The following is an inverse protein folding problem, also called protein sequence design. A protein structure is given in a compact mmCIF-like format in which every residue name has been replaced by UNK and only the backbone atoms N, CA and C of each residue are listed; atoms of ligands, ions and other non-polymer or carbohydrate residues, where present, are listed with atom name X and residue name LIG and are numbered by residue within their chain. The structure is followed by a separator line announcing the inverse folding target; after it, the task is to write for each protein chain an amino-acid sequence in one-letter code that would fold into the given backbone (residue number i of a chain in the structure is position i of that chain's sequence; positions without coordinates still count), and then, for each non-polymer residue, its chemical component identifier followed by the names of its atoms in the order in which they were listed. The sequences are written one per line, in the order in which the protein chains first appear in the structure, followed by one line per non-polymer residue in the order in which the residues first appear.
data_IF_693236820246
#
_entry.id   IF_693236820246
#
_cell.length_a   1.000
_cell.length_b   1.000
_cell.length_c   1.000
_cell.angle_alpha   90.00
_cell.angle_beta   90.00
_cell.angle_gamma   90.00
#
_symmetry.space_group_name_H-M   'P 1'
#
loop_
_entity.id
_entity.type
_entity.pdbx_description
1 polymer ?
#
# COMPACT_ATOMS: atom_id res chain seq x y z
N UNK A 1 -13.13 8.88 19.60
CA UNK A 1 -13.19 8.65 18.05
C UNK A 1 -11.61 8.33 17.62
N UNK A 2 -11.56 7.18 16.70
CA UNK A 2 -10.37 6.57 15.99
C UNK A 2 -9.63 8.14 15.65
N UNK A 3 -8.52 8.61 15.60
CA UNK A 3 -7.52 8.73 14.32
C UNK A 3 -7.65 8.45 13.01
N UNK A 4 -7.91 9.83 12.50
CA UNK A 4 -8.11 9.41 10.66
C UNK A 4 -6.70 9.20 10.29
N UNK A 5 -6.06 8.24 9.41
CA UNK A 5 -5.19 7.91 9.10
C UNK A 5 -4.68 8.74 7.24
N UNK A 6 -6.43 8.45 6.73
CA UNK A 6 -6.23 8.85 5.31
C UNK A 6 -7.67 9.43 5.43
N UNK A 7 -8.13 10.71 4.48
CA UNK A 7 -9.30 11.47 4.24
C UNK A 7 -9.17 11.91 2.87
N UNK A 8 -10.28 11.17 2.30
CA UNK A 8 -10.47 11.77 0.91
C UNK A 8 -11.77 12.40 0.79
N UNK A 9 -12.13 13.81 0.36
CA UNK A 9 -13.35 14.44 0.10
C UNK A 9 -14.01 14.95 -1.10
N UNK A 10 -14.30 14.99 -2.10
CA UNK A 10 -15.19 15.09 -3.08
C UNK A 10 -14.09 15.27 -4.41
N UNK A 11 -13.13 13.98 -3.86
CA UNK A 11 -12.14 14.02 -4.89
C UNK A 11 -12.04 13.76 -6.37
N UNK A 12 -12.31 14.72 -6.83
CA UNK A 12 -12.54 14.87 -8.70
C UNK A 12 -11.35 14.56 -9.49
N UNK A 13 -11.07 14.28 -10.44
CA UNK A 13 -10.01 14.10 -10.96
C UNK A 13 -10.09 13.94 -12.41
N UNK A 14 -9.14 14.00 -13.52
CA UNK A 14 -9.03 13.82 -14.89
C UNK A 14 -7.81 13.77 -15.41
N UNK A 15 -7.67 13.44 -16.38
CA UNK A 15 -6.51 13.42 -17.24
C UNK A 15 -6.65 14.51 -18.19
N UNK A 16 -5.19 15.24 -18.99
CA UNK A 16 -5.78 16.12 -19.77
C UNK A 16 -6.26 15.67 -20.51
N UNK A 17 -7.27 16.51 -21.45
CA UNK A 17 -8.27 16.28 -22.51
C UNK A 17 -9.19 14.88 -21.98
N UNK A 18 -9.09 14.25 -21.02
CA UNK A 18 -10.29 13.09 -20.96
C UNK A 18 -10.95 13.14 -19.38
N UNK A 19 -12.37 12.50 -19.81
CA UNK A 19 -13.15 12.70 -18.87
C UNK A 19 -12.79 12.34 -17.83
N UNK A 20 -13.28 12.52 -16.10
CA UNK A 20 -13.00 12.59 -15.11
C UNK A 20 -13.03 10.37 -14.98
N UNK A 21 -11.39 10.49 -14.34
CA UNK A 21 -11.52 9.10 -13.71
C UNK A 21 -12.05 8.80 -12.43
N UNK A 22 -11.62 10.12 -11.67
CA UNK A 22 -12.26 9.72 -10.42
C UNK A 22 -13.25 11.14 -9.99
N UNK A 23 -14.81 10.42 -9.48
CA UNK A 23 -15.56 11.73 -9.56
C UNK A 23 -16.32 11.71 -8.22
N UNK A 24 -15.73 12.86 -7.46
CA UNK A 24 -17.04 13.43 -6.21
C UNK A 24 -16.17 11.86 -4.97
N UNK A 25 -15.45 11.59 -5.28
CA UNK A 25 -14.44 10.03 -4.21
C UNK A 25 -14.13 10.75 -2.99
N UNK A 26 -15.39 9.73 -2.03
CA UNK A 26 -14.85 10.17 -0.50
C UNK A 26 -15.06 8.93 0.19
N UNK A 27 -14.12 9.19 1.36
CA UNK A 27 -13.65 7.75 1.88
C UNK A 27 -12.54 8.52 3.47
N UNK A 28 -12.52 7.60 4.13
CA UNK A 28 -11.86 7.58 5.58
C UNK A 28 -11.31 6.55 5.93
N UNK A 29 -10.36 6.41 6.20
CA UNK A 29 -9.40 5.40 6.67
C UNK A 29 -8.87 5.36 8.49
N UNK A 30 -9.40 4.57 9.57
CA UNK A 30 -8.70 4.87 10.54
C UNK A 30 -7.42 4.44 10.97
N UNK A 31 -6.52 5.11 12.16
CA UNK A 31 -5.42 4.87 11.60
C UNK A 31 -5.60 3.52 12.47
N UNK A 32 -4.06 2.76 12.16
CA UNK A 32 -3.95 1.17 12.80
C UNK A 32 -4.62 0.05 12.30
N UNK A 33 -5.26 0.27 10.62
CA UNK A 33 -5.71 -0.19 10.26
C UNK A 33 -5.77 -1.18 8.87
N UNK A 34 -5.98 -2.17 8.29
CA UNK A 34 -5.60 -2.73 6.69
C UNK A 34 -7.17 -2.72 6.24
N UNK A 35 -7.34 -1.69 5.09
CA UNK A 35 -7.85 -1.58 4.63
C UNK A 35 -7.95 -2.13 2.87
N UNK A 36 -8.71 -2.69 2.50
CA UNK A 36 -8.92 -3.20 0.83
C UNK A 36 -9.31 -2.40 -0.17
N UNK A 37 -8.96 -1.47 -1.46
CA UNK A 37 -9.55 -1.15 -2.23
C UNK A 37 -9.54 -1.69 -3.41
N UNK A 38 -11.42 -2.34 -3.42
CA UNK A 38 -11.26 -3.42 -4.59
C UNK A 38 -11.93 -2.18 -5.81
N UNK A 39 -12.23 -3.15 -6.70
CA UNK A 39 -12.47 -2.37 -8.18
C UNK A 39 -12.28 -3.05 -9.40
N UNK A 40 -13.06 -3.09 -10.22
CA UNK A 40 -12.73 -3.45 -12.28
C UNK A 40 -11.27 -2.89 -12.44
N UNK A 41 -10.66 -3.44 -13.68
CA UNK A 41 -9.52 -2.84 -13.89
C UNK A 41 -10.48 -1.10 -14.61
N UNK A 42 -9.62 -0.01 -14.84
CA UNK A 42 -10.20 1.06 -15.32
C UNK A 42 -10.79 1.67 -14.20
N UNK A 43 -11.19 1.27 -13.39
CA UNK A 43 -11.89 2.14 -11.93
C UNK A 43 -11.62 3.43 -11.23
N UNK A 44 -10.23 3.56 -11.74
CA UNK A 44 -9.27 4.83 -11.11
C UNK A 44 -8.54 4.34 -9.70
N UNK A 45 -8.44 3.07 -9.45
CA UNK A 45 -7.35 2.77 -8.14
C UNK A 45 -6.32 3.01 -8.25
N UNK A 46 -5.39 2.28 -9.28
CA UNK A 46 -3.97 3.42 -9.67
C UNK A 46 -3.75 4.76 -9.32
N UNK A 47 -4.87 5.13 -9.95
CA UNK A 47 -4.97 7.01 -10.28
C UNK A 47 -5.47 7.19 -8.53
N UNK A 48 -5.85 6.53 -7.94
CA UNK A 48 -6.51 7.10 -6.41
C UNK A 48 -4.70 7.08 -5.49
N UNK A 49 -4.34 6.03 -5.53
CA UNK A 49 -2.85 5.66 -5.13
C UNK A 49 -1.93 6.55 -5.33
N UNK A 50 -1.92 6.86 -6.56
CA UNK A 50 -0.65 7.94 -7.26
C UNK A 50 -0.95 9.42 -6.72
N UNK A 51 -2.43 9.71 -6.88
CA UNK A 51 -2.55 10.84 -5.78
C UNK A 51 -2.29 10.85 -4.21
N UNK A 52 -3.01 9.59 -3.55
CA UNK A 52 -2.48 9.54 -2.24
C UNK A 52 -0.86 10.13 -2.17
N UNK A 53 0.09 9.38 -2.89
CA UNK A 53 1.18 8.87 -2.91
C UNK A 53 2.16 9.88 -2.89
N UNK A 54 0.89 11.40 -3.68
CA UNK A 54 1.95 12.60 -4.30
C UNK A 54 2.75 12.36 -5.28
N UNK A 55 2.92 10.96 -5.74
CA UNK A 55 3.69 10.80 -6.96
C UNK A 55 3.12 11.19 -8.12
N UNK A 56 1.89 11.75 -8.20
CA UNK A 56 1.00 12.45 -9.16
C UNK A 56 0.85 13.94 -8.71
N UNK A 57 2.08 14.99 -9.80
CA UNK A 57 2.27 15.97 -9.51
C UNK A 57 1.17 17.24 -10.54
N UNK A 58 1.37 16.85 -10.95
CA UNK A 58 0.69 17.45 -12.50
C UNK A 58 -0.39 16.11 -13.56
N UNK A 59 -1.35 16.17 -13.53
CA UNK A 59 -2.42 17.19 -13.39
C UNK A 59 -2.73 17.39 -11.79
N UNK A 60 -3.23 18.92 -11.67
CA UNK A 60 -3.89 18.79 -10.23
C UNK A 60 -5.16 17.86 -10.15
N UNK A 61 -5.71 17.91 -8.89
CA UNK A 61 -7.36 17.63 -8.95
C UNK A 61 -8.36 18.72 -9.56
N UNK A 62 -9.28 18.47 -10.20
CA UNK A 62 -10.27 19.13 -10.76
C UNK A 62 -11.24 20.14 -9.05
N UNK A 63 -11.61 19.04 -8.33
CA UNK A 63 -11.85 19.70 -7.00
C UNK A 63 -11.26 18.61 -5.75
N UNK A 64 -11.92 18.65 -4.52
CA UNK A 64 -11.84 17.74 -3.65
C UNK A 64 -10.71 18.24 -2.80
N UNK A 65 -10.47 17.48 -1.52
CA UNK A 65 -9.86 17.46 -0.72
C UNK A 65 -8.77 16.20 -0.36
N UNK A 66 -7.30 16.23 -0.03
CA UNK A 66 -6.97 14.70 0.06
C UNK A 66 -5.84 14.62 1.75
N UNK A 67 -6.23 14.42 2.31
CA UNK A 67 -5.32 14.56 3.57
C UNK A 67 -4.83 13.08 3.76
N UNK A 68 -3.31 12.57 4.37
CA UNK A 68 -2.84 11.80 4.88
C UNK A 68 -1.70 11.96 6.48
N UNK A 69 -2.24 11.77 7.30
CA UNK A 69 -1.49 11.54 8.71
C UNK A 69 -0.54 10.57 8.85
N UNK A 70 0.49 11.00 8.58
CA UNK A 70 1.52 10.49 8.67
C UNK A 70 2.67 10.32 7.77
N UNK A 71 3.80 9.63 7.84
CA UNK A 71 4.97 9.46 6.67
C UNK A 71 3.95 8.36 6.10
N UNK A 72 4.32 8.93 4.35
CA UNK A 72 4.39 7.88 3.73
C UNK A 72 5.31 6.86 3.41
N UNK A 73 4.76 5.22 2.89
CA UNK A 73 5.57 4.60 2.30
C UNK A 73 4.81 3.69 0.96
N UNK A 74 5.31 3.97 -0.03
CA UNK A 74 4.16 2.81 -1.62
C UNK A 74 5.26 2.00 -1.84
N UNK A 75 4.32 0.63 -2.15
CA UNK A 75 5.09 -0.72 -2.46
C UNK A 75 4.22 -1.16 -3.97
N UNK A 76 4.96 -1.15 -4.56
CA UNK A 76 4.57 -1.24 -6.46
C UNK A 76 4.59 -2.54 -6.26
N UNK A 77 3.59 -2.98 -7.22
CA UNK A 77 2.83 -4.10 -7.99
C UNK A 77 4.14 -4.40 -8.40
N UNK A 78 4.74 -4.41 -9.28
CA UNK A 78 6.35 -5.22 -9.50
C UNK A 78 7.22 -4.74 -8.60
N UNK A 79 8.15 -5.60 -7.60
CA UNK A 79 9.03 -4.87 -6.86
C UNK A 79 10.49 -4.59 -7.81
N UNK A 80 10.80 -5.09 -8.55
CA UNK A 80 12.00 -5.19 -10.10
C UNK A 80 11.93 -3.28 -10.25
N UNK A 81 10.88 -2.46 -10.11
CA UNK A 81 10.36 -1.03 -10.18
C UNK A 81 10.95 -0.36 -9.20
N UNK A 82 11.45 -0.86 -8.15
CA UNK A 82 11.53 -0.43 -6.88
C UNK A 82 12.79 -0.78 -6.51
N UNK A 83 13.71 -1.95 -6.70
CA UNK A 83 15.10 -2.58 -5.88
C UNK A 83 15.78 -2.43 -7.12
N UNK A 84 16.77 -1.74 -6.42
CA UNK A 84 17.68 -0.82 -7.26
C UNK A 84 19.37 -1.40 -7.03
N UNK A 85 19.31 -1.73 -5.59
CA UNK A 85 20.60 -1.57 -4.82
C UNK A 85 21.05 -2.90 -5.06
N UNK A 86 22.28 -3.84 -5.16
CA UNK A 86 22.87 -4.82 -5.23
C UNK A 86 22.71 -5.85 -3.91
N UNK A 87 22.38 -5.57 -2.98
CA UNK A 87 22.14 -6.16 -1.91
C UNK A 87 20.44 -5.86 -0.74
N UNK A 88 20.25 -6.79 -0.29
CA UNK A 88 19.43 -6.39 0.69
C UNK A 88 19.46 -5.39 1.42
N UNK A 89 20.34 -5.38 2.27
CA UNK A 89 20.33 -4.39 3.24
C UNK A 89 21.04 -3.07 2.54
N UNK A 90 21.39 -2.88 1.52
CA UNK A 90 21.72 -1.60 0.66
C UNK A 90 20.71 -0.63 0.37
N UNK A 91 19.79 -1.51 -0.01
CA UNK A 91 18.35 -1.74 -1.27
C UNK A 91 17.94 -0.77 0.27
N UNK A 92 17.04 -1.50 1.76
CA UNK A 92 16.34 -1.21 2.28
C UNK A 92 17.21 0.14 2.86
N UNK A 93 18.54 0.62 3.18
CA UNK A 93 19.61 1.40 3.80
C UNK A 93 18.86 2.91 2.61
N UNK A 94 19.07 2.59 1.16
CA UNK A 94 19.13 3.39 -0.14
C UNK A 94 18.13 4.64 0.32
N UNK A 95 16.78 4.11 0.77
CA UNK A 95 15.71 5.35 1.35
C UNK A 95 15.89 6.34 1.99
N UNK A 96 17.10 5.31 2.79
CA UNK A 96 17.32 6.72 4.68
C UNK A 96 18.28 7.98 3.99
N UNK A 97 19.27 7.74 2.71
CA UNK A 97 20.54 8.33 1.90
C UNK A 97 20.19 10.07 2.40
N UNK A 98 19.30 10.44 2.47
CA UNK A 98 18.21 11.76 2.53
C UNK A 98 17.87 12.51 4.00
N UNK A 99 18.31 11.29 4.68
CA UNK A 99 17.61 11.23 6.52
C UNK A 99 19.00 11.65 7.09
N UNK A 100 19.12 13.05 8.05
CA UNK A 100 20.43 13.29 8.74
C UNK A 100 21.08 12.20 9.76
N UNK A 101 21.11 11.43 9.16
CA UNK A 101 20.91 10.16 10.06
C UNK A 101 22.60 9.72 9.96
N UNK A 102 23.37 9.40 11.08
CA UNK A 102 24.60 8.44 11.66
C UNK A 102 24.50 6.65 10.96
N UNK A 103 25.40 6.73 10.51
CA UNK A 103 25.85 5.48 10.20
C UNK A 103 25.10 3.95 10.73
N UNK A 104 25.53 4.54 12.36
CA UNK A 104 24.84 3.57 13.60
C UNK A 104 23.58 3.17 13.12
N UNK A 105 22.56 4.70 13.41
CA UNK A 105 21.15 4.64 13.20
C UNK A 105 20.50 4.00 12.16
N UNK A 106 21.51 4.21 10.53
CA UNK A 106 20.73 3.75 9.56
C UNK A 106 20.96 2.11 9.34
N UNK A 107 21.91 1.75 10.02
CA UNK A 107 22.14 0.04 10.88
C UNK A 107 21.07 -0.37 11.42
N UNK A 108 21.08 0.18 12.20
CA UNK A 108 20.08 -0.38 13.28
C UNK A 108 18.96 -0.36 12.71
N UNK A 109 18.12 0.89 11.91
CA UNK A 109 16.92 1.09 11.66
C UNK A 109 16.65 -0.12 10.76
N UNK A 110 17.96 -0.29 9.69
CA UNK A 110 17.77 -1.36 8.29
C UNK A 110 17.55 -2.67 9.13
N UNK A 111 18.11 -2.74 10.53
CA UNK A 111 18.00 -4.19 10.69
C UNK A 111 16.41 -4.41 11.43
N UNK A 112 16.26 -3.56 12.06
CA UNK A 112 14.55 -3.32 12.62
C UNK A 112 13.51 -3.86 11.39
N UNK A 113 14.12 -3.12 10.43
CA UNK A 113 12.96 -3.47 9.72
C UNK A 113 12.50 -4.56 8.90
N UNK A 114 14.35 -4.71 8.40
CA UNK A 114 13.98 -6.66 7.80
C UNK A 114 13.64 -7.33 8.89
N UNK A 115 13.91 -7.60 10.25
CA UNK A 115 13.47 -8.08 11.06
C UNK A 115 11.86 -8.05 11.56
N UNK A 116 10.92 -7.12 10.95
CA UNK A 116 10.01 -6.89 11.06
C UNK A 116 9.38 -7.47 9.90
N UNK A 117 9.86 -7.78 8.77
CA UNK A 117 9.14 -8.64 8.01
C UNK A 117 9.63 -9.98 7.60
N UNK A 118 10.92 -10.47 8.70
CA UNK A 118 11.61 -11.75 8.73
C UNK A 118 12.44 -12.28 7.74
N UNK A 119 13.58 -10.84 7.49
CA UNK A 119 14.58 -10.97 5.97
C UNK A 119 15.67 -10.83 6.99
N UNK A 120 16.00 -10.47 8.09
CA UNK A 120 16.89 -9.98 8.66
C UNK A 120 18.37 -11.13 8.50
N UNK A 121 18.08 -12.12 7.87
CA UNK A 121 18.89 -13.15 7.73
C UNK A 121 19.68 -12.73 6.51
N UNK A 122 18.84 -12.35 5.35
CA UNK A 122 19.21 -11.85 4.65
C UNK A 122 19.48 -10.71 3.94
N UNK A 123 20.26 -9.74 5.34
CA UNK A 123 20.62 -8.46 5.00
C UNK A 123 21.65 -8.40 4.07
N UNK A 124 22.88 -9.29 3.28
CA UNK A 124 23.89 -9.52 3.26
C UNK A 124 23.63 -9.97 1.28
N UNK A 125 22.13 -10.38 1.12
CA UNK A 125 22.12 -11.30 -0.03
C UNK A 125 21.82 -10.48 -0.91
N UNK A 126 22.50 -11.06 -2.35
CA UNK A 126 22.26 -10.24 -3.83
C UNK A 126 20.62 -10.36 -4.02
N UNK A 127 19.86 -9.01 -4.04
CA UNK A 127 18.18 -8.82 -4.89
C UNK A 127 18.10 -9.93 -5.65
N UNK A 128 19.08 -10.22 -7.11
CA UNK A 128 18.53 -11.06 -7.94
C UNK A 128 18.14 -12.74 -7.60
N UNK A 129 18.93 -12.84 -6.53
CA UNK A 129 18.62 -13.96 -5.78
C UNK A 129 17.37 -14.28 -5.13
N UNK A 130 16.58 -13.52 -4.51
CA UNK A 130 14.84 -13.55 -3.82
C UNK A 130 14.16 -13.80 -5.25
N UNK A 131 13.17 -14.96 -4.03
CA UNK A 131 12.17 -14.82 -4.98
C UNK A 131 10.88 -13.63 -4.99
N UNK A 132 10.05 -13.37 -5.73
CA UNK A 132 8.90 -12.50 -5.83
C UNK A 132 8.75 -11.67 -4.67
N UNK A 133 8.08 -13.43 -3.80
CA UNK A 133 7.70 -12.58 -2.21
C UNK A 133 8.81 -12.40 -1.49
N UNK A 134 10.05 -12.63 -1.39
CA UNK A 134 10.73 -11.93 -0.72
C UNK A 134 11.18 -10.60 -1.17
N UNK A 135 11.29 -10.40 -2.69
CA UNK A 135 11.85 -9.26 -2.94
C UNK A 135 10.61 -7.98 -2.34
N UNK A 136 9.51 -8.15 -2.21
CA UNK A 136 7.99 -7.65 -2.32
C UNK A 136 8.35 -6.54 -0.42
N UNK A 137 8.29 -8.29 0.16
CA UNK A 137 9.06 -8.22 1.72
C UNK A 137 10.31 -7.22 1.89
N UNK A 138 10.98 -7.20 0.97
CA UNK A 138 12.23 -6.27 0.78
C UNK A 138 11.93 -4.92 0.67
N UNK A 139 11.24 -4.41 -0.36
CA UNK A 139 10.13 -3.35 -0.41
C UNK A 139 9.44 -3.00 0.55
N UNK A 140 8.78 -3.51 0.98
CA UNK A 140 8.21 -3.12 2.32
C UNK A 140 9.15 -2.70 3.32
N UNK A 141 10.21 -3.52 3.74
CA UNK A 141 11.04 -3.34 4.25
C UNK A 141 11.67 -1.61 4.39
N UNK A 142 12.01 -1.50 3.00
CA UNK A 142 12.12 0.08 2.81
C UNK A 142 11.70 0.93 3.14
N UNK A 143 10.46 0.75 2.87
CA UNK A 143 9.28 1.66 3.52
C UNK A 143 9.35 1.61 5.29
N UNK A 144 9.21 0.64 5.97
CA UNK A 144 9.19 0.58 7.19
C UNK A 144 10.60 1.56 7.89
N UNK A 145 11.65 1.16 7.25
CA UNK A 145 13.53 1.72 7.80
C UNK A 145 12.46 3.49 7.82
N UNK A 146 12.33 3.87 6.91
CA UNK A 146 11.66 5.32 7.31
C UNK A 146 10.87 5.89 7.92
N UNK A 147 10.38 4.79 8.84
CA UNK A 147 9.19 4.86 9.91
C UNK A 147 7.84 5.42 9.50
N UNK A 148 7.27 4.86 8.13
CA UNK A 148 6.22 5.01 7.37
C UNK A 148 5.20 4.32 8.78
N UNK A 149 4.20 5.48 8.83
CA UNK A 149 2.70 5.21 9.42
C UNK A 149 1.92 4.94 8.40
N UNK A 150 1.51 5.32 7.57
CA UNK A 150 0.50 4.68 6.11
C UNK A 150 1.39 3.96 4.81
N UNK A 151 0.74 2.85 4.85
CA UNK A 151 1.58 2.16 3.92
C UNK A 151 0.96 1.57 2.85
N UNK A 152 0.95 2.09 1.36
CA UNK A 152 0.21 2.16 0.38
C UNK A 152 0.70 1.46 -0.35
N UNK A 153 0.17 -0.45 -0.99
CA UNK A 153 0.14 -1.24 -1.62
C UNK A 153 -0.62 -1.28 -2.88
N UNK A 154 0.30 -1.30 -4.05
CA UNK A 154 -0.64 -1.43 -5.72
C UNK A 154 -0.88 -2.78 -5.76
N UNK A 155 -1.39 -3.43 -5.79
CA UNK A 155 -1.48 -5.30 -5.68
C UNK A 155 -0.45 -6.03 -6.09
N UNK A 156 0.28 -6.06 -4.33
CA UNK A 156 1.46 -6.39 -4.43
C UNK A 156 1.84 -7.86 -4.68
N UNK A 157 0.58 -8.99 -4.62
CA UNK A 157 0.00 -10.31 -4.76
C UNK A 157 0.08 -10.54 -6.24
N UNK A 158 0.14 -9.70 -6.77
CA UNK A 158 -0.44 -10.03 -8.15
C UNK A 158 0.32 -10.97 -9.22
N UNK A 159 1.74 -10.57 -8.76
CA UNK A 159 3.12 -11.46 -9.26
C UNK A 159 3.24 -12.69 -8.36
N UNK A 160 2.86 -13.21 -8.00
CA UNK A 160 3.54 -14.50 -6.15
C UNK A 160 2.71 -15.31 -7.31
N UNK A 161 3.16 -16.47 -6.22
CA UNK A 161 3.22 -17.88 -6.33
C UNK A 161 1.65 -17.68 -5.14
N UNK A 162 0.71 -18.67 -4.44
CA UNK A 162 -0.10 -18.93 -3.55
C UNK A 162 0.54 -18.72 -2.18
N UNK A 163 1.25 -19.35 -1.57
CA UNK A 163 2.04 -19.18 -0.82
C UNK A 163 2.93 -18.47 -0.39
N UNK A 164 3.81 -17.55 -1.21
CA UNK A 164 4.22 -15.88 -1.99
C UNK A 164 3.06 -14.81 -0.91
N UNK A 165 2.03 -15.17 -1.71
CA UNK A 165 0.98 -14.56 -1.60
C UNK A 165 0.60 -14.28 0.17
N UNK A 166 -0.19 -15.50 0.58
CA UNK A 166 -0.53 -15.92 1.89
C UNK A 166 0.63 -14.75 2.58
N UNK A 167 1.96 -15.36 2.80
CA UNK A 167 3.03 -14.86 3.15
C UNK A 167 3.43 -13.64 3.55
N UNK A 168 3.09 -13.13 2.27
CA UNK A 168 3.00 -11.39 2.24
C UNK A 168 1.41 -10.47 3.23
N UNK A 169 0.51 -11.37 2.90
CA UNK A 169 -0.60 -10.76 3.34
C UNK A 169 -0.53 -11.34 4.67
N UNK A 170 -0.20 -12.05 5.47
CA UNK A 170 0.32 -12.30 7.56
C UNK A 170 0.97 -11.26 7.33
N UNK A 171 2.31 -11.38 6.46
CA UNK A 171 3.38 -9.89 7.08
C UNK A 171 2.90 -8.83 7.14
N UNK A 172 2.02 -8.11 6.18
CA UNK A 172 1.44 -6.59 6.51
C UNK A 172 0.73 -6.76 7.66
N UNK A 173 -0.32 -8.38 7.56
CA UNK A 173 -1.37 -7.83 9.19
C UNK A 173 -0.92 -7.57 10.51
N UNK A 174 0.28 -8.59 10.16
CA UNK A 174 0.84 -8.70 11.57
C UNK A 174 2.04 -6.75 11.58
N UNK A 175 2.22 -6.44 10.78
CA UNK A 175 2.74 -4.62 10.89
C UNK A 175 1.83 -4.17 11.42
N UNK A 176 0.24 -3.83 10.82
CA UNK A 176 -0.31 -3.18 11.40
C UNK A 176 -1.21 -3.12 12.73
N UNK A 177 -1.08 -5.20 13.57
CA UNK A 177 -1.23 -5.26 14.69
C UNK A 177 -0.90 -4.69 15.39
N UNK A 178 0.92 -5.08 14.83
CA UNK A 178 2.23 -5.02 16.01
C UNK A 178 2.46 -3.60 16.62
N UNK A 179 2.83 -3.35 15.31
CA UNK A 179 3.69 -2.06 15.16
C UNK A 179 2.34 -0.92 14.56
N UNK A 180 1.26 -0.85 15.28
CA UNK A 180 0.09 0.09 14.93
C UNK A 180 -0.02 0.72 13.23
N UNK A 181 0.92 0.70 12.38
CA UNK A 181 0.64 1.03 10.87
C UNK A 181 -0.68 0.95 10.20
N UNK A 182 -0.97 2.07 9.68
CA UNK A 182 -2.01 1.74 8.65
C UNK A 182 -1.71 1.50 7.09
N UNK A 183 -2.69 -0.02 6.71
CA UNK A 183 -2.37 0.24 5.20
C UNK A 183 -3.71 0.44 4.25
N UNK A 184 -3.06 0.57 3.28
CA UNK A 184 -4.35 0.21 2.22
C UNK A 184 -3.67 -0.16 1.10
N UNK A 185 -4.31 -1.39 0.58
CA UNK A 185 -3.74 -2.79 -0.37
C UNK A 185 -4.88 -2.42 -1.28
N UNK A 186 -4.35 -2.38 -2.71
CA UNK A 186 -4.96 -2.18 -3.82
C UNK A 186 -5.24 -3.84 -4.33
N UNK A 187 -6.52 -4.52 -3.99
CA UNK A 187 -6.75 -5.58 -4.50
C UNK A 187 -7.87 -6.18 -5.84
N UNK A 188 -7.49 -6.68 -6.22
CA UNK A 188 -9.00 -7.39 -7.28
C UNK A 188 -9.72 -8.82 -6.90
N UNK A 189 -8.45 -9.31 -5.78
CA UNK A 189 -8.84 -10.81 -5.03
C UNK A 189 -10.06 -10.77 -3.76
N UNK A 190 -11.16 -11.20 -3.73
CA UNK A 190 -11.66 -10.96 -2.57
C UNK A 190 -11.57 -12.03 -1.73
N UNK A 191 -10.49 -12.88 -1.58
CA UNK A 191 -10.10 -13.82 -0.10
C UNK A 191 -8.92 -12.83 0.69
N UNK A 192 -8.28 -11.89 -0.22
CA UNK A 192 -6.95 -11.15 0.70
C UNK A 192 -8.35 -10.21 1.53
N UNK A 193 -9.59 -10.37 1.52
CA UNK A 193 -10.24 -9.31 2.21
C UNK A 193 -10.94 -10.31 3.73
N UNK A 194 -10.59 -11.45 3.96
CA UNK A 194 -10.60 -11.97 4.82
C UNK A 194 -9.90 -11.37 6.22
N UNK A 195 -8.88 -11.09 5.66
CA UNK A 195 -7.62 -10.29 6.21
C UNK A 195 -7.63 -9.02 6.87
N UNK A 196 -8.33 -8.33 5.81
CA UNK A 196 -8.96 -7.10 5.93
C UNK A 196 -10.15 -6.20 7.39
N UNK A 197 -9.15 -5.13 7.81
CA UNK A 197 -10.85 -4.51 9.00
C UNK A 197 -11.59 -3.66 7.74
N UNK A 198 -11.48 -3.09 7.05
CA UNK A 198 -12.34 -2.39 6.13
C UNK A 198 -12.02 -2.48 4.40
N UNK A 199 -12.56 -2.15 3.73
CA UNK A 199 -12.70 -2.21 2.03
C UNK A 199 -13.92 -1.06 1.70
N UNK A 200 -12.97 -0.40 0.67
CA UNK A 200 -13.70 0.14 -0.54
C UNK A 200 -13.49 -0.64 -1.70
N UNK A 201 -14.84 0.03 -2.59
CA UNK A 201 -15.23 -0.79 -3.62
C UNK A 201 -15.54 0.24 -4.36
N UNK A 202 -14.89 0.53 -5.37
CA UNK A 202 -14.31 2.06 -6.51
C UNK A 202 -14.98 1.28 -8.00
N UNK A 203 -15.84 1.96 -8.61
CA UNK A 203 -16.37 1.39 -9.64
C UNK A 203 -16.45 2.85 -10.52
N UNK A 204 -16.19 2.90 -11.76
CA UNK A 204 -16.95 3.97 -12.39
C UNK A 204 -16.07 5.47 -12.43
N UNK A 205 -15.02 5.25 -11.51
CA UNK A 205 -14.47 6.14 -10.56
C UNK A 205 -15.22 6.88 -9.70
N UNK A 206 -15.85 6.10 -8.91
CA UNK A 206 -16.83 6.68 -7.89
C UNK A 206 -16.83 5.26 -6.15
N UNK A 207 -16.71 5.75 -4.92
CA UNK A 207 -16.87 4.93 -4.62
C UNK A 207 -18.47 4.66 -4.23
N UNK A 208 -18.17 3.18 -4.71
CA UNK A 208 -19.91 2.89 -4.62
C UNK A 208 -19.87 2.11 -2.80
N UNK A 209 -19.07 1.50 -2.66
CA UNK A 209 -19.22 1.02 -1.31
C UNK A 209 -17.97 1.33 -0.45
N UNK A 210 -18.30 1.43 0.94
CA UNK A 210 -17.34 1.48 1.76
C UNK A 210 -17.65 1.14 3.52
N UNK A 211 -17.02 0.24 3.95
CA UNK A 211 -17.26 -0.38 5.23
C UNK A 211 -16.45 -1.25 5.48
N UNK A 212 -17.37 -2.14 6.67
CA UNK A 212 -16.21 -3.30 7.37
C UNK A 212 -15.90 -3.94 5.94
N UNK A 213 -14.69 -4.98 6.24
CA UNK A 213 -14.64 -5.96 4.48
C UNK A 213 -15.74 -6.81 4.49
N UNK A 214 -16.39 -7.59 5.69
CA UNK A 214 -17.45 -8.33 5.36
C UNK A 214 -18.50 -8.18 4.82
N UNK A 215 -19.14 -6.81 5.52
CA UNK A 215 -20.13 -5.92 4.77
C UNK A 215 -19.86 -5.80 3.36
N UNK A 216 -18.91 -5.51 2.67
CA UNK A 216 -18.61 -4.86 1.32
C UNK A 216 -18.08 -6.15 0.32
N UNK A 217 -17.82 -7.25 1.33
CA UNK A 217 -17.97 -8.25 0.37
C UNK A 217 -18.88 -8.88 -0.05
N UNK A 218 -20.43 -9.13 1.34
CA UNK A 218 -21.61 -9.86 0.73
C UNK A 218 -21.90 -9.05 -0.46
N UNK A 219 -22.08 -7.27 -0.33
CA UNK A 219 -22.20 -6.35 -1.00
C UNK A 219 -21.99 -6.86 -2.65
N UNK A 220 -20.90 -6.72 -2.97
CA UNK A 220 -19.88 -7.23 -4.10
C UNK A 220 -20.39 -8.42 -4.64
N UNK A 221 -20.18 -9.63 -4.28
CA UNK A 221 -20.99 -11.04 -3.66
C UNK A 221 -22.62 -10.68 -4.40
N UNK A 222 -23.41 -10.01 -4.06
CA UNK A 222 -24.37 -9.85 -4.50
C UNK A 222 -24.34 -9.09 -6.08
N UNK A 223 -23.79 -8.37 -6.80
CA UNK A 223 -23.57 -7.52 -7.37
C UNK A 223 -23.09 -8.30 -8.64
N UNK A 224 -22.30 -9.55 -8.62
CA UNK A 224 -21.37 -10.34 -9.13
C UNK A 224 -21.88 -11.60 -8.89
N UNK A 225 -22.55 -12.07 -8.74
CA UNK A 225 -23.60 -13.61 -8.19
C UNK A 225 -22.37 -14.40 -8.22
N UNK A 226 -21.51 -14.27 -7.09
CA UNK A 226 -20.83 -15.41 -6.65
C UNK A 226 -21.14 -15.45 -5.30
#
# INVERSE_FOLDING_TARGET
MREVAIRVEHLTFAWPERPPVLKECSFTIPTGQLWMLLGPNGSGKSTLLQLLSGSLTYPKPLSGHLEINGRLGYVFQNPDHQLFMPTVGADVAFGLGAEPLTLAEIRQRVKTALGQVGLLHMIRRPIHSLSGGQKQRVAVAGALARRTQVLLLDEPTALLDPDSQADLVECIRQLVDQEGITALWVTHRLAELEWADGAIFLSEGQVRQQGSAQMVRQQIGQLFGT
#
